data_IF_766047124968
#
_entry.id   IF_766047124968
#
_cell.length_a   1.000
_cell.length_b   1.000
_cell.length_c   1.000
_cell.angle_alpha   90.00
_cell.angle_beta   90.00
_cell.angle_gamma   90.00
#
_symmetry.space_group_name_H-M   'P 1'
#
loop_
_entity.id
_entity.type
_entity.pdbx_description
1 polymer ?
#
# COMPACT_ATOMS: atom_id res chain seq x y z
N UNK A 1 -6.60 16.17 31.47
CA UNK A 1 -5.37 16.75 30.74
C UNK A 1 -4.53 15.27 30.78
N UNK A 2 -3.89 14.95 30.40
CA UNK A 2 -2.62 13.84 30.59
C UNK A 2 -1.31 14.00 31.08
N UNK A 3 -0.56 13.84 32.39
CA UNK A 3 0.15 13.99 32.83
C UNK A 3 1.73 14.55 31.95
N UNK A 4 1.40 13.04 31.34
CA UNK A 4 2.86 12.59 30.19
C UNK A 4 2.52 13.77 28.85
N UNK A 5 1.34 14.20 28.35
CA UNK A 5 1.17 14.98 27.95
C UNK A 5 1.41 16.50 28.36
N UNK A 6 1.17 17.03 29.14
CA UNK A 6 1.27 18.31 30.17
C UNK A 6 3.04 18.32 30.06
N UNK A 7 3.43 17.13 30.57
CA UNK A 7 5.25 17.32 30.57
C UNK A 7 5.73 17.89 28.88
N UNK A 8 5.03 16.92 28.02
CA UNK A 8 5.69 17.09 26.71
C UNK A 8 5.32 18.66 26.36
N UNK A 9 4.65 19.19 26.34
CA UNK A 9 4.15 20.32 25.97
C UNK A 9 5.19 21.49 26.81
N UNK A 10 5.41 21.38 28.25
CA UNK A 10 6.79 22.12 29.07
C UNK A 10 7.98 22.05 28.44
N UNK A 11 8.10 20.69 27.86
CA UNK A 11 9.72 20.45 27.40
C UNK A 11 9.43 20.77 25.59
N UNK A 12 8.49 21.60 25.05
CA UNK A 12 8.31 21.69 23.43
C UNK A 12 8.04 20.40 22.02
N UNK A 13 8.12 19.84 23.24
CA UNK A 13 8.44 17.91 22.75
C UNK A 13 6.98 17.37 21.94
N UNK A 14 5.64 18.07 22.48
CA UNK A 14 4.17 17.85 22.27
C UNK A 14 3.72 17.83 21.00
N UNK A 15 4.32 17.81 19.81
CA UNK A 15 3.95 18.07 18.32
C UNK A 15 4.84 16.62 17.65
N UNK A 16 6.03 16.72 18.22
CA UNK A 16 7.18 15.71 18.25
C UNK A 16 6.20 14.45 18.49
N UNK A 17 5.92 14.42 19.57
CA UNK A 17 5.32 12.87 19.96
C UNK A 17 3.97 12.33 19.95
N UNK A 18 3.15 13.76 19.16
CA UNK A 18 2.00 13.50 18.18
C UNK A 18 2.61 12.71 16.68
N UNK A 19 3.26 13.37 16.17
CA UNK A 19 4.43 13.14 14.68
C UNK A 19 4.68 12.06 15.18
N UNK A 20 4.98 11.30 16.00
CA UNK A 20 5.56 10.10 16.03
C UNK A 20 4.15 8.72 16.40
N UNK A 21 3.51 9.47 17.15
CA UNK A 21 2.25 8.25 17.54
C UNK A 21 1.77 8.37 16.41
N UNK A 22 0.94 9.72 16.18
CA UNK A 22 0.17 9.48 15.18
C UNK A 22 0.02 9.46 13.64
N UNK A 23 1.25 9.73 13.35
CA UNK A 23 1.51 9.64 11.45
C UNK A 23 2.46 8.72 11.70
N UNK A 24 3.77 8.57 12.76
CA UNK A 24 5.16 7.79 12.30
C UNK A 24 4.59 6.32 12.44
N UNK A 25 3.58 6.16 13.53
CA UNK A 25 3.53 4.48 14.00
C UNK A 25 1.60 4.33 13.51
N UNK A 26 0.82 4.95 13.37
CA UNK A 26 0.07 4.82 12.68
C UNK A 26 -0.33 4.78 11.19
N UNK A 27 0.06 5.31 10.41
CA UNK A 27 -0.21 4.73 9.23
C UNK A 27 1.29 4.60 8.50
N UNK A 28 2.05 3.36 9.39
CA UNK A 28 2.56 2.44 9.04
C UNK A 28 4.93 2.50 9.07
N UNK A 29 4.39 3.83 8.61
CA UNK A 29 5.65 4.21 8.00
C UNK A 29 6.76 4.14 8.77
N UNK A 30 7.03 3.30 9.97
CA UNK A 30 8.28 2.57 10.59
C UNK A 30 7.80 1.44 9.85
N UNK A 31 6.84 0.87 9.69
CA UNK A 31 7.12 -0.59 9.09
C UNK A 31 7.66 -0.05 7.52
N UNK A 32 6.99 0.39 6.75
CA UNK A 32 7.41 0.91 5.40
C UNK A 32 8.55 0.64 4.97
N UNK A 33 9.36 1.91 6.01
CA UNK A 33 10.97 2.18 6.43
C UNK A 33 11.49 0.75 6.04
N UNK A 34 11.20 -0.32 7.23
CA UNK A 34 11.65 -1.73 7.72
C UNK A 34 11.74 -2.47 6.53
N UNK A 35 10.62 -2.64 5.68
CA UNK A 35 10.75 -3.77 4.56
C UNK A 35 10.79 -2.76 3.56
N UNK A 36 10.93 -1.95 3.34
CA UNK A 36 11.46 -1.36 2.19
C UNK A 36 10.33 -1.15 0.92
N UNK A 37 9.14 -0.78 1.36
CA UNK A 37 7.94 -1.23 0.89
C UNK A 37 6.51 -0.11 1.30
N UNK A 38 5.69 0.50 0.67
CA UNK A 38 4.85 1.47 0.79
C UNK A 38 3.65 0.00 1.77
N UNK A 39 3.51 0.13 3.31
CA UNK A 39 2.51 -0.80 3.48
C UNK A 39 1.73 0.19 4.82
N UNK A 40 0.61 -0.71 5.16
CA UNK A 40 0.04 -0.10 6.24
C UNK A 40 0.26 -0.32 8.01
N UNK A 41 -0.17 -0.01 8.80
CA UNK A 41 0.44 -0.02 10.37
C UNK A 41 0.54 -1.73 10.28
N UNK A 42 -0.36 -2.50 9.47
CA UNK A 42 -0.31 -4.07 9.43
C UNK A 42 0.18 -5.01 8.88
N UNK A 43 0.88 -4.18 7.70
CA UNK A 43 1.84 -4.40 6.47
C UNK A 43 1.33 -4.94 5.39
N UNK A 44 -0.34 -4.18 5.42
CA UNK A 44 -0.95 -4.42 3.96
C UNK A 44 -0.28 -3.83 3.08
N UNK A 45 -0.48 -4.46 1.58
CA UNK A 45 0.23 -2.89 0.87
C UNK A 45 -0.45 -1.90 1.08
N UNK A 46 -0.39 -0.93 0.59
CA UNK A 46 -1.10 0.51 0.12
C UNK A 46 -0.84 0.67 -1.16
N UNK A 47 -1.75 0.68 -2.43
CA UNK A 47 -1.58 1.03 -3.44
C UNK A 47 -1.28 2.66 -3.95
N UNK A 48 -0.46 2.33 -5.38
CA UNK A 48 0.02 4.11 -5.53
C UNK A 48 -1.27 4.74 -6.89
N UNK A 49 -2.03 4.75 -5.75
CA UNK A 49 -3.53 5.66 -6.15
C UNK A 49 -3.24 6.58 -5.25
N UNK A 50 -3.95 8.09 -5.34
CA UNK A 50 -4.41 8.89 -4.72
C UNK A 50 -5.20 8.52 -3.28
N UNK A 51 -4.88 9.09 -1.78
CA UNK A 51 -5.29 8.66 -0.97
C UNK A 51 -6.93 8.58 -1.29
N UNK A 52 -7.56 9.74 -1.28
CA UNK A 52 -8.95 9.38 -1.76
C UNK A 52 -9.65 9.16 -2.64
N UNK A 53 -9.21 8.58 -3.76
CA UNK A 53 -9.44 7.47 -4.24
C UNK A 53 -9.44 5.89 -4.12
N UNK A 54 -8.57 6.13 -3.21
CA UNK A 54 -8.40 4.48 -2.76
C UNK A 54 -9.70 4.40 -1.52
N UNK A 55 -10.19 5.59 -0.96
CA UNK A 55 -11.47 5.38 0.21
C UNK A 55 -13.00 5.18 -1.06
N UNK A 56 -12.55 6.05 -1.69
CA UNK A 56 -14.16 5.87 -2.85
C UNK A 56 -14.00 4.48 -3.20
N UNK A 57 -12.68 3.90 -3.94
CA UNK A 57 -12.79 2.31 -4.73
C UNK A 57 -13.06 1.32 -3.43
N UNK A 58 -12.88 1.45 -2.15
CA UNK A 58 -12.63 0.70 -1.06
C UNK A 58 -14.53 0.41 -0.72
N UNK A 59 -15.14 1.20 -0.99
CA UNK A 59 -16.82 1.58 -0.89
C UNK A 59 -17.15 0.20 -2.23
N UNK A 60 -16.48 0.02 -2.85
CA UNK A 60 -17.25 -0.36 -4.16
C UNK A 60 -16.52 -2.02 -4.57
N UNK A 61 -16.07 -2.41 -3.67
CA UNK A 61 -15.06 -3.59 -3.66
C UNK A 61 -15.72 -4.43 -3.21
N UNK A 62 -15.78 -6.21 -3.89
CA UNK A 62 -16.24 -7.21 -3.42
C UNK A 62 -15.81 -8.21 -3.75
N UNK A 63 -15.53 -9.62 -3.05
CA UNK A 63 -14.54 -10.56 -3.19
C UNK A 63 -14.85 -11.20 -4.86
N UNK A 64 -16.21 -11.13 -5.37
CA UNK A 64 -16.41 -12.06 -6.89
C UNK A 64 -15.79 -11.23 -7.77
N UNK A 65 -15.49 -9.84 -7.66
CA UNK A 65 -15.16 -9.40 -8.91
C UNK A 65 -13.65 -9.55 -9.34
N UNK A 66 -13.16 -9.14 -10.45
CA UNK A 66 -12.32 -9.39 -11.42
C UNK A 66 -11.76 -7.95 -12.01
N UNK A 67 -10.26 -7.87 -11.82
CA UNK A 67 -10.01 -6.64 -11.94
C UNK A 67 -8.79 -6.20 -12.82
N UNK A 68 -8.28 -5.67 -13.86
CA UNK A 68 -7.79 -5.37 -14.85
C UNK A 68 -6.92 -4.33 -14.71
N UNK A 69 -5.37 -4.55 -14.68
CA UNK A 69 -4.67 -2.79 -14.39
C UNK A 69 -3.34 -3.34 -15.46
N UNK A 70 -3.48 -2.26 -15.77
CA UNK A 70 -1.71 -1.50 -17.11
C UNK A 70 -0.77 -1.11 -15.63
N UNK A 71 0.29 -1.79 -15.76
CA UNK A 71 1.53 -1.63 -14.30
C UNK A 71 1.13 -2.80 -13.77
N UNK A 72 2.03 -2.93 -12.98
CA UNK A 72 1.96 -3.88 -12.18
C UNK A 72 2.52 -3.75 -10.75
N UNK A 73 2.80 -3.89 -9.38
CA UNK A 73 3.31 -3.99 -8.01
C UNK A 73 2.72 -4.07 -7.06
N UNK A 74 2.39 -2.80 -6.23
CA UNK A 74 1.64 -2.57 -4.70
C UNK A 74 0.32 -2.37 -5.05
N UNK A 75 -0.16 -2.12 -6.14
CA UNK A 75 -1.62 -2.08 -6.71
C UNK A 75 -2.15 -3.42 -6.52
N UNK A 76 -1.24 -4.01 -7.75
CA UNK A 76 -1.57 -5.39 -7.65
C UNK A 76 -1.74 -6.53 -6.43
N UNK A 77 -0.63 -6.25 -5.65
CA UNK A 77 -1.66 -7.03 -4.13
C UNK A 77 -2.46 -6.16 -3.33
N UNK A 78 -2.63 -5.37 -3.42
CA UNK A 78 -3.99 -4.07 -2.56
C UNK A 78 -4.99 -5.05 -3.64
N UNK A 79 -5.46 -5.03 -5.21
CA UNK A 79 -6.32 -5.87 -5.26
C UNK A 79 -6.80 -6.92 -4.95
N UNK A 80 -5.90 -7.82 -5.24
CA UNK A 80 -5.68 -9.33 -5.06
C UNK A 80 -6.31 -10.01 -3.15
N UNK A 81 -6.08 -8.60 -2.80
CA UNK A 81 -6.55 -8.63 -1.19
C UNK A 81 -8.03 -8.61 -1.33
N UNK A 82 -8.92 -7.77 -1.94
CA UNK A 82 -10.36 -7.32 -2.41
C UNK A 82 -11.14 -8.33 -3.22
N UNK A 83 -10.60 -8.75 -3.83
CA UNK A 83 -11.23 -9.27 -5.11
C UNK A 83 -10.65 -10.64 -5.88
N UNK A 84 -11.29 -11.31 -6.34
CA UNK A 84 -11.77 -12.63 -7.34
C UNK A 84 -10.07 -13.00 -7.95
N UNK A 85 -10.30 -12.02 -8.80
CA UNK A 85 -8.81 -12.63 -9.30
C UNK A 85 -8.24 -10.81 -10.35
N UNK A 86 -7.15 -10.75 -10.03
CA UNK A 86 -6.43 -9.64 -10.90
C UNK A 86 -5.56 -10.10 -12.15
N UNK A 87 -5.80 -8.97 -12.93
CA UNK A 87 -5.17 -9.16 -14.67
C UNK A 87 -4.30 -7.65 -14.87
N UNK A 88 -2.66 -8.23 -14.41
CA UNK A 88 -1.93 -6.60 -14.72
C UNK A 88 -1.24 -7.23 -15.84
N UNK A 89 -0.92 -5.81 -16.57
CA UNK A 89 0.31 -6.08 -17.62
C UNK A 89 1.44 -4.98 -17.40
N UNK A 90 2.38 -5.62 -17.34
CA UNK A 90 3.50 -5.03 -17.09
C UNK A 90 4.37 -5.38 -18.42
N UNK A 91 5.05 -3.31 -18.41
CA UNK A 91 5.71 -3.66 -19.79
C UNK A 91 7.61 -3.24 -19.68
N UNK A 92 7.63 -3.78 -18.38
CA UNK A 92 9.33 -3.33 -17.75
C UNK A 92 9.93 -4.81 -17.29
N UNK A 93 10.78 -5.69 -18.29
CA UNK A 93 11.67 -6.78 -17.72
C UNK A 93 11.24 -7.21 -16.42
N UNK A 94 12.62 -5.87 -15.92
CA UNK A 94 13.20 -6.43 -14.77
C UNK A 94 12.28 -6.22 -13.62
N UNK A 95 11.46 -5.09 -13.64
CA UNK A 95 9.95 -5.06 -12.76
C UNK A 95 9.37 -6.34 -12.77
N UNK A 96 8.76 -6.86 -14.00
CA UNK A 96 7.89 -8.33 -13.77
C UNK A 96 8.90 -9.22 -13.19
N UNK A 97 9.75 -9.48 -13.27
CA UNK A 97 10.55 -10.59 -12.87
C UNK A 97 11.04 -10.17 -11.24
N UNK A 98 10.60 -9.19 -10.88
CA UNK A 98 10.41 -8.78 -9.39
C UNK A 98 9.25 -8.83 -8.72
N UNK A 99 8.08 -8.38 -9.06
CA UNK A 99 6.81 -8.47 -8.95
C UNK A 99 6.03 -9.76 -9.05
N UNK A 100 6.67 -10.74 -10.04
CA UNK A 100 6.37 -11.72 -10.27
C UNK A 100 6.07 -13.08 -8.87
N UNK A 101 7.40 -12.74 -8.46
CA UNK A 101 7.93 -13.79 -7.54
C UNK A 101 6.60 -13.18 -6.03
N UNK A 102 6.11 -11.99 -6.04
CA UNK A 102 5.27 -12.02 -4.52
C UNK A 102 3.82 -11.86 -5.07
N UNK A 103 3.28 -12.52 -6.50
CA UNK A 103 1.83 -12.92 -6.98
C UNK A 103 1.59 -13.62 -6.34
N UNK A 104 0.18 -13.54 -5.61
CA UNK A 104 -0.85 -14.73 -5.28
C UNK A 104 -1.27 -15.74 -6.34
N UNK A 105 -1.50 -16.49 -5.97
CA UNK A 105 -2.31 -18.05 -7.35
C UNK A 105 -3.71 -17.15 -7.92
N UNK A 106 -4.54 -16.39 -7.35
CA UNK A 106 -5.21 -15.45 -7.91
C UNK A 106 -4.92 -14.55 -8.89
N UNK A 107 -4.05 -13.81 -9.22
CA UNK A 107 -3.18 -13.01 -10.16
C UNK A 107 -2.52 -13.43 -10.91
N UNK A 108 -2.81 -12.96 -12.25
CA UNK A 108 -2.45 -13.26 -13.51
C UNK A 108 -1.60 -12.27 -14.02
N UNK A 109 0.24 -11.97 -13.95
CA UNK A 109 0.46 -11.41 -13.95
C UNK A 109 1.16 -11.61 -15.59
N UNK A 110 1.11 -10.47 -16.43
CA UNK A 110 1.62 -10.43 -17.80
C UNK A 110 2.75 -9.97 -18.07
N UNK A 111 4.15 -10.05 -18.78
CA UNK A 111 4.86 -9.26 -19.37
C UNK A 111 4.58 -8.74 -21.32
N UNK A 112 4.28 -7.64 -20.92
CA UNK A 112 4.03 -7.47 -22.38
C UNK A 112 4.98 -5.85 -22.97
N UNK A 113 6.05 -6.06 -23.40
CA UNK A 113 6.80 -5.07 -24.07
C UNK A 113 6.37 -4.12 -25.22
N UNK A 114 6.09 -2.47 -25.01
CA UNK A 114 5.96 -1.41 -25.52
C UNK A 114 6.51 -1.90 -27.40
N UNK A 115 5.42 -1.87 -27.79
CA UNK A 115 5.52 -1.94 -29.60
C UNK A 115 5.57 -0.63 -29.87
N UNK A 116 6.51 -0.02 -30.39
CA UNK A 116 6.97 1.56 -31.60
C UNK A 116 6.24 1.57 -32.56
#
# INVERSE_FOLDING_TARGET
>A
MNLRTSLLKLFGYDQLYALYKDAITAYGWKKSAKVNACVDRDGHPIPWIAYPAIDVLQDGLRPDLRVFEFGSGNSTLWWARHVKTVHSVEHEQGWYDTVSKKMPAHVVLSHVPLVR
#
